data_IF_609303580540
#
_entry.id   IF_609303580540
#
_cell.length_a   1.000
_cell.length_b   1.000
_cell.length_c   1.000
_cell.angle_alpha   90.00
_cell.angle_beta   90.00
_cell.angle_gamma   90.00
#
_symmetry.space_group_name_H-M   'P 1'
#
loop_
_entity.id
_entity.type
_entity.pdbx_description
1 polymer ?
#
# COMPACT_ATOMS: atom_id res chain seq x y z
N UNK A 1 -9.12 9.01 -12.38
CA UNK A 1 -9.61 7.51 -10.79
C UNK A 1 -11.00 6.95 -11.74
N UNK A 2 -10.68 5.84 -11.54
CA UNK A 2 -12.01 4.87 -12.16
C UNK A 2 -12.67 4.39 -11.26
N UNK A 3 -13.06 4.84 -9.89
CA UNK A 3 -14.41 4.53 -9.30
C UNK A 3 -14.03 5.39 -7.55
N UNK A 4 -15.06 6.03 -7.55
CA UNK A 4 -15.26 6.99 -6.40
C UNK A 4 -16.32 6.88 -5.32
N UNK A 5 -16.23 7.82 -4.71
CA UNK A 5 -16.93 7.37 -3.47
C UNK A 5 -17.03 8.34 -2.43
N UNK A 6 -17.85 9.02 -1.72
CA UNK A 6 -17.39 10.41 -0.65
C UNK A 6 -16.47 9.97 0.41
N UNK A 7 -15.64 10.93 0.89
CA UNK A 7 -14.84 10.56 2.02
C UNK A 7 -15.02 11.31 3.50
N UNK A 8 -16.04 12.38 3.25
CA UNK A 8 -17.09 12.81 4.59
C UNK A 8 -18.19 11.93 4.63
N UNK A 9 -18.11 10.52 5.61
CA UNK A 9 -18.11 9.58 5.96
C UNK A 9 -18.26 9.67 7.58
N UNK A 10 -19.36 9.49 8.63
CA UNK A 10 -19.07 8.73 9.87
C UNK A 10 -18.55 7.68 9.80
N UNK A 11 -17.92 7.18 11.02
CA UNK A 11 -17.06 5.75 11.52
C UNK A 11 -18.08 4.90 11.35
N UNK A 12 -18.98 4.81 11.43
CA UNK A 12 -20.38 3.39 11.22
C UNK A 12 -20.80 3.56 9.77
N UNK A 13 -20.52 4.30 8.79
CA UNK A 13 -20.95 4.54 7.42
C UNK A 13 -19.39 4.19 6.71
N UNK A 14 -18.31 4.57 7.04
CA UNK A 14 -16.67 4.17 6.43
C UNK A 14 -16.46 2.84 6.82
N UNK A 15 -17.35 2.36 8.17
CA UNK A 15 -17.28 0.54 8.11
C UNK A 15 -17.99 -0.64 7.07
N UNK A 16 -19.72 0.39 6.90
CA UNK A 16 -20.39 -0.31 5.97
C UNK A 16 -20.09 -0.18 4.75
N UNK A 17 -19.11 0.84 4.28
CA UNK A 17 -18.60 1.17 3.00
C UNK A 17 -17.56 -0.46 3.27
N UNK A 18 -16.70 -0.38 3.78
CA UNK A 18 -15.79 -1.23 3.75
C UNK A 18 -16.25 -3.10 3.26
N UNK A 19 -17.37 -3.08 4.33
CA UNK A 19 -18.26 -4.39 3.87
C UNK A 19 -18.45 -4.52 2.51
N UNK A 20 -19.09 -3.66 2.11
CA UNK A 20 -19.81 -3.55 0.59
C UNK A 20 -18.71 -3.78 0.00
N UNK A 21 -17.55 -2.84 -0.08
CA UNK A 21 -16.65 -2.92 -1.33
C UNK A 21 -15.45 -3.51 -1.25
N UNK A 22 -15.29 -4.62 0.28
CA UNK A 22 -14.57 -6.00 0.13
C UNK A 22 -15.01 -7.06 -0.55
N UNK A 23 -16.65 -7.05 -1.04
CA UNK A 23 -16.96 -7.87 -1.65
C UNK A 23 -16.82 -7.46 -3.40
N UNK A 24 -16.43 -6.67 -3.71
CA UNK A 24 -15.75 -6.79 -5.28
C UNK A 24 -14.21 -6.52 -5.40
N UNK A 25 -13.67 -6.98 -3.96
CA UNK A 25 -12.39 -7.67 -3.92
C UNK A 25 -12.18 -9.01 -4.67
N UNK A 26 -11.88 -8.95 -6.26
CA UNK A 26 -11.40 -10.13 -6.55
C UNK A 26 -10.04 -10.52 -6.51
N UNK A 27 -9.53 -11.61 -6.49
CA UNK A 27 -8.24 -12.17 -5.90
C UNK A 27 -7.98 -13.42 -6.60
N UNK A 28 -8.71 -14.19 -7.44
CA UNK A 28 -8.66 -15.35 -7.85
C UNK A 28 -7.50 -15.13 -9.52
N UNK A 29 -7.88 -14.49 -10.22
CA UNK A 29 -7.22 -14.12 -11.38
C UNK A 29 -6.09 -13.79 -11.18
N UNK A 30 -5.02 -14.57 -11.86
CA UNK A 30 -2.85 -14.01 -11.68
C UNK A 30 -3.21 -12.39 -12.84
N UNK A 31 -2.01 -11.73 -12.57
CA UNK A 31 -1.73 -10.97 -12.87
C UNK A 31 -1.17 -10.73 -14.71
N UNK A 32 -1.65 -10.27 -15.59
CA UNK A 32 -1.00 -9.65 -16.85
C UNK A 32 0.22 -10.09 -16.85
N UNK A 33 1.22 -9.88 -17.77
CA UNK A 33 2.72 -8.82 -18.12
C UNK A 33 2.68 -7.47 -17.55
N UNK A 34 3.15 -7.62 -16.30
CA UNK A 34 3.34 -6.32 -15.98
C UNK A 34 4.85 -5.32 -16.77
N UNK A 35 5.06 -4.12 -17.07
CA UNK A 35 5.57 -3.10 -17.36
C UNK A 35 6.05 -2.10 -16.24
N UNK A 36 5.27 -1.47 -15.85
CA UNK A 36 5.31 -0.51 -14.70
C UNK A 36 4.56 -0.72 -13.16
N UNK A 37 5.25 -0.65 -12.67
CA UNK A 37 4.96 -0.57 -10.81
C UNK A 37 5.14 0.85 -10.41
N UNK A 38 4.44 0.75 -9.37
CA UNK A 38 4.15 1.87 -8.24
C UNK A 38 4.57 1.71 -6.94
N UNK A 39 5.04 2.38 -6.40
CA UNK A 39 5.18 2.10 -4.56
C UNK A 39 4.57 3.41 -4.50
N UNK A 40 3.56 2.99 -3.46
CA UNK A 40 2.51 4.07 -2.39
C UNK A 40 3.00 4.10 -1.13
N UNK A 41 3.09 5.21 -0.39
CA UNK A 41 3.37 5.17 0.94
C UNK A 41 2.81 6.83 1.59
N UNK A 42 2.11 6.63 2.95
CA UNK A 42 2.23 8.04 3.30
C UNK A 42 2.79 8.32 4.52
N UNK A 43 3.65 9.29 4.88
CA UNK A 43 4.11 9.93 6.37
C UNK A 43 3.15 10.80 6.84
N UNK A 44 3.50 11.25 8.18
CA UNK A 44 2.87 12.44 8.53
C UNK A 44 3.69 13.31 9.31
N UNK A 45 3.19 14.37 9.12
CA UNK A 45 4.27 15.81 9.63
C UNK A 45 2.72 16.43 10.47
N UNK A 46 2.95 15.92 12.00
CA UNK A 46 1.92 16.69 12.92
C UNK A 46 0.17 15.78 11.99
N UNK A 47 -0.61 15.88 12.44
CA UNK A 47 -1.85 15.62 11.66
C UNK A 47 -1.92 15.60 9.83
N UNK A 48 -0.90 16.23 9.29
CA UNK A 48 -1.18 16.42 8.21
C UNK A 48 -0.44 15.48 7.26
N UNK A 49 -1.14 14.30 6.53
CA UNK A 49 -0.61 13.43 5.52
C UNK A 49 0.06 13.34 3.80
N UNK A 50 1.21 13.07 3.94
CA UNK A 50 2.12 13.18 2.77
C UNK A 50 2.36 11.97 2.04
N UNK A 51 1.24 11.79 1.10
CA UNK A 51 1.33 10.75 0.11
C UNK A 51 2.83 11.08 -0.82
N UNK A 52 3.18 9.68 -1.21
CA UNK A 52 3.78 9.75 -2.70
C UNK A 52 4.08 8.85 -2.96
N UNK A 53 4.25 8.54 -4.59
CA UNK A 53 4.01 7.46 -5.21
C UNK A 53 5.01 7.76 -6.22
N UNK A 54 5.35 6.64 -6.41
CA UNK A 54 6.77 6.46 -7.34
C UNK A 54 6.22 5.14 -8.42
N UNK A 55 6.53 5.69 -9.69
CA UNK A 55 6.65 4.51 -10.73
C UNK A 55 7.69 4.00 -11.32
N UNK A 56 7.94 2.58 -11.25
CA UNK A 56 9.10 2.06 -12.02
C UNK A 56 9.04 1.11 -12.83
N UNK A 57 10.05 0.79 -14.00
CA UNK A 57 10.34 -0.42 -14.78
C UNK A 57 10.27 -1.39 -14.03
N UNK A 58 9.55 -2.23 -14.47
CA UNK A 58 9.37 -4.20 -14.41
C UNK A 58 10.54 -4.78 -15.17
N UNK A 59 11.15 -5.35 -14.95
CA UNK A 59 11.62 -5.60 -13.31
C UNK A 59 13.11 -5.33 -13.20
N UNK A 60 13.29 -4.33 -13.95
CA UNK A 60 14.43 -3.16 -14.11
C UNK A 60 14.45 -2.35 -13.11
N UNK A 61 13.65 -1.85 -12.31
CA UNK A 61 13.08 -1.45 -11.14
C UNK A 61 13.93 0.44 -11.54
N UNK A 62 13.73 1.17 -12.63
CA UNK A 62 14.12 2.55 -12.83
C UNK A 62 12.77 3.31 -12.74
N UNK A 63 13.20 4.21 -11.96
CA UNK A 63 12.28 5.59 -11.59
C UNK A 63 12.02 6.05 -13.01
N UNK A 64 10.28 6.06 -13.54
CA UNK A 64 10.10 6.95 -14.68
C UNK A 64 9.05 7.93 -14.02
N UNK A 65 8.66 7.78 -13.45
CA UNK A 65 7.98 8.77 -12.83
C UNK A 65 7.17 9.06 -11.30
N UNK A 66 7.36 10.06 -10.43
CA UNK A 66 6.75 9.87 -9.54
C UNK A 66 6.20 11.58 -8.96
N UNK A 67 5.14 11.28 -7.97
CA UNK A 67 4.30 12.24 -7.49
C UNK A 67 4.22 12.55 -5.93
N UNK A 68 3.98 13.58 -5.55
CA UNK A 68 3.70 13.57 -3.54
C UNK A 68 2.58 15.16 -3.48
N UNK A 69 2.09 14.37 -3.12
CA UNK A 69 0.66 15.31 -2.47
C UNK A 69 0.53 15.71 -1.02
N UNK A 70 0.33 16.67 -0.64
CA UNK A 70 0.18 17.22 0.99
C UNK A 70 -1.24 17.34 1.07
N UNK A 71 -2.30 16.35 1.91
CA UNK A 71 -2.71 16.64 2.55
C UNK A 71 -3.95 16.59 3.98
N UNK A 72 -5.24 17.07 4.38
CA UNK A 72 -5.97 17.24 5.10
C UNK A 72 -6.84 15.79 6.26
N UNK A 73 -5.76 15.28 6.97
CA UNK A 73 -6.55 14.17 8.07
C UNK A 73 -8.09 14.58 8.54
N UNK A 74 -8.93 14.62 7.41
CA UNK A 74 -10.20 15.11 8.11
C UNK A 74 -10.91 14.05 8.95
N UNK A 75 -10.58 12.86 8.52
CA UNK A 75 -11.38 11.65 9.03
C UNK A 75 -10.50 11.34 10.23
N UNK A 76 -11.15 10.66 11.95
CA UNK A 76 -10.55 10.23 12.50
C UNK A 76 -9.61 9.15 12.67
N UNK A 77 -8.70 9.24 14.01
CA UNK A 77 -7.62 8.29 13.56
C UNK A 77 -8.53 6.70 14.33
N UNK A 78 -8.85 6.10 13.93
CA UNK A 78 -9.68 4.71 13.98
C UNK A 78 -9.30 3.57 13.21
N UNK A 79 -8.42 2.57 14.40
CA UNK A 79 -8.04 1.40 13.56
C UNK A 79 -8.59 0.80 12.96
N UNK A 80 -8.00 0.51 11.46
CA UNK A 80 -9.00 -0.12 10.69
C UNK A 80 -9.60 0.60 9.63
N UNK A 81 -9.66 1.96 9.93
CA UNK A 81 -10.15 3.01 8.87
C UNK A 81 -9.06 3.97 8.47
N UNK A 82 -7.66 3.48 8.06
CA UNK A 82 -6.29 4.33 7.93
C UNK A 82 -6.88 5.03 6.56
N UNK A 83 -7.61 3.84 6.01
CA UNK A 83 -7.85 4.36 4.09
C UNK A 83 -8.68 5.50 4.01
N UNK A 84 -9.54 5.76 4.73
CA UNK A 84 -10.34 7.06 4.58
C UNK A 84 -9.60 8.36 5.33
N UNK A 85 -8.61 8.05 5.77
CA UNK A 85 -7.56 9.59 6.18
C UNK A 85 -6.67 9.67 5.50
N UNK A 86 -5.99 8.48 4.91
CA UNK A 86 -4.72 8.62 3.47
C UNK A 86 -5.14 8.69 2.03
N UNK A 87 -6.25 7.97 1.71
CA UNK A 87 -6.31 7.74 0.51
C UNK A 87 -6.63 8.99 -0.41
N UNK A 88 -7.17 10.23 0.14
CA UNK A 88 -7.71 10.96 -0.46
C UNK A 88 -6.29 11.96 -1.25
N UNK A 89 -5.43 11.65 -0.38
CA UNK A 89 -4.15 12.40 -0.64
C UNK A 89 -3.69 11.61 -1.37
N UNK A 90 -3.20 10.03 -1.45
CA UNK A 90 -2.78 9.23 -2.15
C UNK A 90 -3.65 9.25 -3.81
N UNK A 91 -5.12 9.40 -3.99
CA UNK A 91 -5.38 9.57 -5.07
C UNK A 91 -4.66 10.74 -5.63
N UNK A 92 -4.48 12.05 -4.67
CA UNK A 92 -3.90 13.23 -5.49
C UNK A 92 -2.92 13.35 -6.26
N UNK A 93 -1.57 12.18 -5.75
CA UNK A 93 -0.21 12.03 -5.83
C UNK A 93 -0.71 11.13 -6.95
N UNK A 94 -1.23 10.21 -7.24
CA UNK A 94 -1.96 9.15 -8.87
C UNK A 94 -1.93 10.19 -9.59
N UNK A 95 -3.39 11.33 -9.60
CA UNK A 95 -3.86 11.93 -10.02
C UNK A 95 -2.63 12.73 -11.58
N UNK A 96 -1.85 12.92 -10.81
CA UNK A 96 -0.55 13.61 -11.19
C UNK A 96 0.57 12.81 -12.20
N UNK A 97 0.79 11.53 -12.01
CA UNK A 97 1.53 10.47 -12.26
C UNK A 97 1.01 10.00 -14.34
N UNK A 98 2.32 10.61 -14.93
CA UNK A 98 2.62 9.86 -16.31
C UNK A 98 3.85 9.53 -16.23
N UNK A 99 3.73 8.17 -17.06
CA UNK A 99 2.75 7.43 -16.83
C UNK A 99 2.42 6.88 -16.00
N UNK A 100 1.08 6.38 -15.64
CA UNK A 100 0.72 5.42 -14.51
C UNK A 100 1.06 4.18 -14.56
N UNK A 101 0.90 3.46 -13.23
CA UNK A 101 1.57 2.04 -12.95
C UNK A 101 0.27 1.21 -13.97
N UNK A 102 0.61 -0.26 -14.23
CA UNK A 102 0.08 -1.65 -14.31
C UNK A 102 -0.33 -1.82 -12.70
N UNK A 103 0.53 -2.50 -11.81
CA UNK A 103 0.01 -2.84 -10.22
C UNK A 103 1.04 -1.22 -9.12
N UNK A 104 0.82 -1.56 -8.29
CA UNK A 104 1.28 -0.80 -7.01
C UNK A 104 0.84 -1.35 -5.86
N UNK A 105 2.20 -1.09 -5.19
CA UNK A 105 2.66 -2.02 -3.72
C UNK A 105 2.06 -0.66 -3.13
N UNK A 106 1.83 -1.07 -1.84
CA UNK A 106 1.28 -0.60 -0.95
C UNK A 106 1.92 -0.66 0.55
N UNK A 107 2.57 0.35 1.53
CA UNK A 107 3.72 0.54 3.02
C UNK A 107 2.00 0.34 3.71
N UNK A 108 1.03 -1.03 3.55
CA UNK A 108 -0.09 -1.56 4.34
C UNK A 108 -0.65 -2.88 3.54
N UNK A 109 -1.82 -3.19 4.28
CA UNK A 109 -2.53 -4.17 4.29
C UNK A 109 -3.27 -3.74 2.95
N UNK A 110 -3.60 -5.29 2.40
CA UNK A 110 -4.93 -5.00 1.28
C UNK A 110 -6.05 -6.42 2.41
N UNK A 111 -6.38 -7.06 1.92
CA UNK A 111 -7.50 -8.50 2.44
C UNK A 111 -6.88 -9.10 3.63
N UNK A 112 -5.66 -9.24 4.53
CA UNK A 112 -5.19 -8.72 5.77
C UNK A 112 -5.94 -7.67 6.29
N UNK A 113 -7.16 -8.03 6.77
CA UNK A 113 -7.35 -6.28 7.19
C UNK A 113 -9.46 -7.13 8.11
N UNK A 114 -9.20 -6.27 9.13
CA UNK A 114 -10.52 -7.29 9.64
C UNK A 114 -11.99 -6.79 8.81
N UNK A 115 -12.00 -6.00 7.95
CA UNK A 115 -12.66 -5.82 6.85
C UNK A 115 -12.90 -6.49 5.43
N UNK A 116 -11.45 -7.06 5.37
CA UNK A 116 -10.84 -7.54 3.88
C UNK A 116 -10.68 -6.51 3.12
N UNK A 117 -11.05 -4.99 3.29
CA UNK A 117 -10.53 -3.72 2.30
C UNK A 117 -9.95 -3.05 3.07
N UNK A 118 -8.52 -3.19 3.66
CA UNK A 118 -7.28 -2.33 3.59
C UNK A 118 -6.85 -1.41 2.49
N UNK A 119 -6.26 -0.73 3.28
CA UNK A 119 -5.54 0.45 2.39
C UNK A 119 -5.31 0.00 0.79
N UNK A 120 -4.70 -0.93 0.73
CA UNK A 120 -3.97 -1.64 -1.02
C UNK A 120 -5.33 -1.94 -1.26
N UNK A 121 -6.28 -2.83 -0.68
CA UNK A 121 -7.58 -2.87 -1.71
C UNK A 121 -8.55 -1.92 -1.93
N UNK A 122 -8.15 -0.92 -0.88
CA UNK A 122 -9.00 0.29 -1.62
C UNK A 122 -8.86 1.35 -2.60
N UNK A 123 -7.57 1.26 -2.85
CA UNK A 123 -6.68 2.22 -3.46
C UNK A 123 -6.68 1.74 -5.01
N UNK A 124 -6.21 0.16 -5.05
CA UNK A 124 -6.23 -0.42 -6.04
C UNK A 124 -8.03 -0.39 -6.49
N UNK A 125 -8.90 -0.56 -5.81
CA UNK A 125 -10.20 -0.23 -6.03
C UNK A 125 -10.44 0.94 -7.32
N UNK A 126 -9.94 1.95 -6.07
CA UNK A 126 -10.32 3.33 -6.61
C UNK A 126 -9.98 3.97 -7.79
N UNK A 127 -8.40 3.75 -8.04
CA UNK A 127 -7.40 3.25 -9.72
C UNK A 127 -8.11 2.60 -10.28
N UNK A 128 -9.05 1.04 -10.03
CA UNK A 128 -9.30 0.16 -11.53
C UNK A 128 -7.89 -0.82 -11.80
N UNK A 129 -6.45 -0.86 -10.89
CA UNK A 129 -5.29 -0.93 -10.96
C UNK A 129 -5.24 -2.29 -10.22
N UNK A 130 -4.62 -3.09 -10.59
CA UNK A 130 -3.65 -4.24 -9.63
C UNK A 130 -3.03 -3.48 -8.10
N UNK A 131 -3.54 -4.26 -7.08
CA UNK A 131 -2.52 -4.05 -6.06
C UNK A 131 -2.20 -4.52 -4.72
N UNK A 132 -0.93 -4.42 -4.38
CA UNK A 132 -0.32 -5.69 -3.38
C UNK A 132 -0.38 -5.01 -1.82
N UNK A 133 -0.07 -5.42 -0.90
CA UNK A 133 -0.44 -5.03 0.62
C UNK A 133 0.85 -5.25 0.78
N UNK A 134 2.19 -4.70 1.49
CA UNK A 134 3.34 -5.23 2.34
C UNK A 134 3.60 -4.37 2.88
N UNK A 135 3.01 -5.07 4.70
CA UNK A 135 3.08 -4.20 6.30
C UNK A 135 4.65 -4.95 6.30
N UNK A 136 4.83 -3.96 7.37
CA UNK A 136 5.83 -3.89 8.72
C UNK A 136 5.35 -5.08 9.89
N UNK A 137 3.94 -5.40 9.89
CA UNK A 137 4.01 -5.71 10.81
C UNK A 137 2.32 -6.25 10.38
N UNK A 138 1.79 -7.67 11.52
CA UNK A 138 0.63 -8.10 11.80
C UNK A 138 -0.24 -7.32 12.03
N UNK A 139 -1.23 -7.23 11.29
CA UNK A 139 -2.95 -6.68 11.52
C UNK A 139 -3.81 -7.82 12.21
N UNK A 140 -4.19 -8.24 11.67
CA UNK A 140 -4.53 -9.68 11.59
C UNK A 140 -4.42 -10.96 11.23
N UNK A 141 -4.92 -12.32 11.73
CA UNK A 141 -4.32 -13.46 11.29
C UNK A 141 -3.54 -14.06 11.72
N UNK A 142 -3.13 -15.51 11.95
CA UNK A 142 -1.66 -15.98 12.76
C UNK A 142 -1.06 -16.67 11.60
N UNK A 143 0.07 -17.34 11.84
CA UNK A 143 0.97 -17.50 11.31
C UNK A 143 1.89 -18.53 11.99
N UNK A 144 2.18 -19.50 11.26
CA UNK A 144 3.77 -20.50 11.54
C UNK A 144 5.08 -19.69 11.70
N UNK A 145 6.29 -20.48 12.01
CA UNK A 145 7.22 -19.98 11.87
C UNK A 145 7.65 -19.80 10.18
N UNK A 146 8.34 -18.91 10.24
CA UNK A 146 8.74 -18.33 8.67
C UNK A 146 10.58 -18.93 8.75
N UNK A 147 11.02 -19.37 7.71
CA UNK A 147 12.44 -20.41 7.73
C UNK A 147 12.79 -18.68 7.50
N UNK A 148 14.56 -19.22 7.61
CA UNK A 148 15.45 -18.16 7.67
C UNK A 148 15.76 -17.92 5.75
N UNK A 149 16.08 -18.46 4.91
CA UNK A 149 16.41 -17.95 3.99
C UNK A 149 15.35 -17.04 2.99
N UNK A 150 16.17 -16.11 2.68
CA UNK A 150 15.50 -15.36 1.37
C UNK A 150 14.14 -15.87 0.76
N UNK A 151 12.73 -15.75 0.82
CA UNK A 151 11.57 -16.53 -0.38
C UNK A 151 11.18 -17.64 0.68
N UNK A 152 11.39 -17.83 2.14
CA UNK A 152 10.76 -18.61 3.01
C UNK A 152 9.06 -17.49 3.28
N UNK A 153 8.41 -18.43 3.55
CA UNK A 153 7.01 -18.03 3.52
C UNK A 153 6.05 -18.56 4.30
N UNK A 154 5.63 -18.51 5.47
CA UNK A 154 3.90 -18.91 5.92
C UNK A 154 2.99 -18.51 5.56
N UNK A 155 1.87 -19.24 5.15
CA UNK A 155 0.53 -18.53 5.52
C UNK A 155 0.17 -17.46 6.79
N UNK A 156 -0.63 -16.37 6.03
CA UNK A 156 -1.00 -15.69 7.04
C UNK A 156 -2.63 -16.13 7.39
N UNK A 157 -3.49 -16.78 8.13
CA UNK A 157 -4.97 -17.29 8.33
C UNK A 157 -5.47 -17.18 9.66
N UNK A 158 -6.78 -15.97 8.80
CA UNK A 158 -7.28 -15.22 9.91
C UNK A 158 -8.74 -16.58 9.48
N UNK A 159 -9.15 -17.37 10.98
CA UNK A 159 -10.17 -18.07 10.74
C UNK A 159 -9.91 -19.32 9.62
N UNK A 160 -10.40 -19.45 9.06
CA UNK A 160 -10.63 -20.48 8.32
C UNK A 160 -9.73 -19.92 6.51
N UNK A 161 -9.75 -18.89 6.18
CA UNK A 161 -9.48 -17.95 5.54
C UNK A 161 -7.73 -17.57 5.34
N UNK A 162 -7.36 -17.92 4.05
CA UNK A 162 -5.69 -17.71 3.90
C UNK A 162 -5.91 -15.94 3.57
N UNK A 163 -5.68 -14.75 3.99
CA UNK A 163 -5.33 -13.23 4.07
C UNK A 163 -4.07 -12.94 3.60
N UNK A 164 -2.99 -13.52 3.33
CA UNK A 164 -1.36 -13.44 3.64
C UNK A 164 -0.78 -14.37 3.39
N UNK A 165 0.06 -13.81 3.20
CA UNK A 165 1.64 -14.34 3.75
C UNK A 165 2.78 -13.59 4.64
N UNK A 166 3.58 -14.41 5.32
CA UNK A 166 4.60 -13.48 5.63
C UNK A 166 6.17 -13.85 4.95
N UNK A 167 6.34 -13.44 5.09
CA UNK A 167 7.32 -13.17 3.82
C UNK A 167 8.94 -12.92 4.12
N UNK A 168 9.80 -13.67 3.85
CA UNK A 168 11.44 -13.47 4.69
C UNK A 168 11.67 -13.03 3.11
N UNK A 169 12.09 -11.89 3.12
CA UNK A 169 12.57 -10.77 1.97
C UNK A 169 13.95 -10.88 2.34
N UNK A 170 14.49 -10.84 2.92
CA UNK A 170 15.92 -10.87 3.39
C UNK A 170 16.17 -11.66 4.52
N UNK A 171 17.35 -12.42 4.48
CA UNK A 171 17.94 -12.78 5.35
C UNK A 171 18.37 -12.12 6.75
N UNK A 172 18.30 -12.82 8.37
CA UNK A 172 18.70 -12.00 9.26
C UNK A 172 17.95 -11.15 10.08
N UNK A 173 16.43 -10.45 9.22
CA UNK A 173 15.86 -9.40 9.23
C UNK A 173 14.36 -9.90 9.07
N UNK A 174 13.41 -9.49 10.21
CA UNK A 174 12.15 -9.55 10.52
C UNK A 174 11.29 -9.55 8.97
N UNK A 175 10.67 -10.43 8.98
CA UNK A 175 10.00 -10.35 7.77
C UNK A 175 8.86 -9.61 7.52
N UNK A 176 8.20 -9.55 6.07
CA UNK A 176 6.88 -8.47 6.48
C UNK A 176 5.88 -9.61 5.86
N UNK A 177 4.32 -8.76 5.75
CA UNK A 177 3.35 -9.40 5.81
C UNK A 177 3.39 -8.95 4.26
N UNK A 178 2.72 -9.84 3.19
CA UNK A 178 1.80 -9.63 2.32
C UNK A 178 1.01 -9.87 2.17
N UNK A 179 -0.58 -9.04 1.41
CA UNK A 179 -1.54 -9.50 0.63
C UNK A 179 -1.83 -9.35 -0.43
N UNK A 180 -3.16 -10.03 -0.78
CA UNK A 180 -3.59 -9.22 -1.77
C UNK A 180 -4.64 -8.06 -1.20
N UNK A 181 -4.58 -6.64 -2.75
CA UNK A 181 -4.75 -5.84 -2.56
C UNK A 181 -6.64 -6.25 -3.31
N UNK A 182 -6.24 -5.65 -4.60
CA UNK A 182 -7.33 -5.89 -5.64
C UNK A 182 -7.06 -6.35 -6.95
N UNK A 183 -7.48 -6.89 -7.69
CA UNK A 183 -7.13 -8.10 -9.16
C UNK A 183 -5.89 -8.33 -9.11
N UNK A 184 -5.55 -9.68 -7.67
CA UNK A 184 -4.31 -9.98 -7.90
C UNK A 184 -4.28 -11.46 -6.59
N UNK A 185 -3.64 -12.55 -7.38
CA UNK A 185 -3.92 -13.52 -6.25
C UNK A 185 -2.67 -13.71 -5.27
N UNK A 186 -3.11 -13.89 -4.16
CA UNK A 186 -2.03 -14.29 -2.96
C UNK A 186 -0.62 -14.80 -3.64
N UNK A 187 0.03 -15.40 -4.52
CA UNK A 187 1.00 -16.09 -5.22
C UNK A 187 1.88 -14.98 -5.44
N UNK A 188 0.89 -14.10 -6.84
CA UNK A 188 1.46 -12.57 -7.37
C UNK A 188 1.68 -11.96 -6.69
N UNK A 189 0.92 -11.58 -5.40
CA UNK A 189 1.11 -10.54 -4.70
C UNK A 189 2.66 -10.86 -3.78
N UNK A 190 3.24 -12.43 -3.38
CA UNK A 190 4.42 -12.78 -2.66
C UNK A 190 5.38 -12.84 -3.61
N UNK A 191 5.22 -13.00 -5.14
CA UNK A 191 6.14 -13.10 -5.98
C UNK A 191 7.01 -11.83 -6.55
N UNK A 192 5.27 -10.62 -6.59
CA UNK A 192 6.07 -9.08 -6.36
C UNK A 192 6.50 -8.89 -5.74
N UNK A 193 5.97 -8.99 -4.69
CA UNK A 193 6.78 -8.76 -3.10
C UNK A 193 8.49 -9.22 -2.97
N UNK A 194 8.82 -10.70 -3.72
CA UNK A 194 10.16 -11.14 -3.50
C UNK A 194 10.58 -10.27 -4.78
N UNK A 195 10.01 -10.43 -6.03
CA UNK A 195 11.01 -10.37 -7.25
C UNK A 195 10.82 -8.29 -7.19
N UNK A 196 10.69 -7.59 -6.36
CA UNK A 196 11.01 -6.11 -6.13
C UNK A 196 11.19 -5.82 -4.73
N UNK A 197 12.03 -6.67 -4.23
CA UNK A 197 12.91 -6.97 -2.83
C UNK A 197 14.28 -6.68 -3.47
N UNK A 198 14.97 -5.47 -3.03
CA UNK A 198 16.55 -5.78 -3.63
C UNK A 198 17.90 -6.05 -2.74
N UNK A 199 18.89 -5.10 -1.55
CA UNK A 199 19.18 -5.57 -0.23
C UNK A 199 18.45 -5.05 0.92
N UNK A 200 17.33 -4.38 0.44
CA UNK A 200 16.52 -4.10 1.48
C UNK A 200 15.07 -4.92 2.02
N UNK A 201 14.39 -5.11 2.77
CA UNK A 201 13.52 -5.39 3.87
C UNK A 201 12.43 -4.91 3.15
N UNK A 202 12.22 -3.91 2.80
CA UNK A 202 10.77 -3.51 2.15
C UNK A 202 11.19 -3.43 0.49
N UNK A 203 10.04 -4.01 -0.25
CA UNK A 203 10.31 -3.50 -1.53
C UNK A 203 10.91 -2.54 -2.23
N UNK A 204 11.49 -2.12 -3.12
CA UNK A 204 12.34 -1.21 -3.94
C UNK A 204 10.91 0.18 -4.00
N UNK A 205 9.91 -0.60 -4.70
CA UNK A 205 8.64 0.75 -5.21
C UNK A 205 8.25 1.93 -3.85
N UNK A 206 8.37 0.68 -3.09
CA UNK A 206 7.66 1.33 -1.75
C UNK A 206 9.18 1.93 -0.76
N UNK A 207 10.00 1.75 -1.04
CA UNK A 207 11.21 2.65 -0.51
C UNK A 207 11.00 3.98 -1.19
N UNK A 208 11.15 3.67 -2.51
CA UNK A 208 11.27 5.02 -3.45
C UNK A 208 9.60 5.92 -3.10
N UNK A 209 9.31 5.78 -2.99
CA UNK A 209 7.94 6.36 -2.00
C UNK A 209 8.07 6.90 -0.71
N UNK A 210 8.85 6.15 0.38
CA UNK A 210 8.86 6.46 1.57
C UNK A 210 10.57 7.45 1.08
N UNK A 211 11.38 7.37 0.55
CA UNK A 211 12.05 8.20 0.19
C UNK A 211 11.84 9.92 -0.31
N UNK A 212 10.76 10.10 -0.90
CA UNK A 212 10.30 10.71 -1.75
C UNK A 212 9.31 11.82 -0.61
N UNK A 213 8.46 10.54 -0.09
CA UNK A 213 7.77 11.45 1.33
C UNK A 213 8.09 12.48 2.44
N UNK A 214 9.14 11.36 2.63
CA UNK A 214 10.71 12.29 3.46
C UNK A 214 10.82 13.49 3.08
N UNK A 215 11.41 13.57 1.83
CA UNK A 215 12.35 14.71 0.72
C UNK A 215 11.11 15.71 1.24
N UNK A 216 9.40 15.69 0.69
CA UNK A 216 8.31 16.22 0.37
C UNK A 216 8.53 17.27 1.93
N UNK A 217 8.03 16.07 2.90
CA UNK A 217 8.37 16.73 4.71
C UNK A 217 9.22 17.75 5.01
N UNK A 218 10.06 17.57 5.16
CA UNK A 218 11.36 18.53 4.74
C UNK A 218 11.48 20.06 4.29
N UNK A 219 11.04 19.84 2.83
CA UNK A 219 10.73 21.10 2.60
C UNK A 219 9.54 22.01 2.91
N UNK A 220 8.70 21.12 3.29
CA UNK A 220 7.42 22.10 3.53
C UNK A 220 7.89 22.50 5.12
N UNK A 221 8.14 21.92 6.06
CA UNK A 221 8.48 22.47 7.55
C UNK A 221 9.67 23.35 7.29
N UNK A 222 10.37 23.43 6.35
CA UNK A 222 11.60 24.35 6.01
C UNK A 222 10.85 25.93 5.40
N UNK A 223 9.89 25.96 4.72
CA UNK A 223 8.81 26.52 3.92
C UNK A 223 8.40 27.30 4.92
N UNK A 224 7.57 26.53 6.10
CA UNK A 224 7.07 26.70 7.42
C UNK A 224 7.71 27.89 7.95
N UNK A 225 9.17 27.59 7.97
CA UNK A 225 9.85 28.30 9.36
C UNK A 225 10.89 29.54 8.61
N UNK A 226 10.81 29.64 7.63
CA UNK A 226 11.20 30.66 6.66
C UNK A 226 10.10 32.37 6.37
N UNK A 227 8.41 31.54 6.84
CA UNK A 227 7.47 32.83 6.08
C UNK A 227 7.66 33.13 8.18
N UNK A 228 7.76 32.80 9.26
CA UNK A 228 7.83 33.16 10.56
C UNK A 228 9.27 33.89 10.86
N UNK A 229 9.97 34.24 10.06
CA UNK A 229 10.78 35.27 10.64
C UNK A 229 10.83 36.58 9.78
#
# INVERSE_FOLDING_TARGET
MARTHRWDLSVEDAIALQHELAATVDTAEPLPPLRLIAGAHVAYTGDQPVAAVVVLTFPALEVVARAAAIGHAAFPYVPGLLAFRELPTLLAACEQLSPGPDLVLCDAHGIAHPSRFGLASHLGYCLDVPSVGCARSRLVGEHGPVGEPRGSRAWLTDGSQRVGAVVRTRMGVKPVFVSPGFAVTLSDAVEIALGTTTKYRMPEPIRRAQMLAKEKKRRTSVASSVTVS
#
